data_IF_098601631903
#
_entry.id   IF_098601631903
#
_cell.length_a   1.000
_cell.length_b   1.000
_cell.length_c   1.000
_cell.angle_alpha   90.00
_cell.angle_beta   90.00
_cell.angle_gamma   90.00
#
_symmetry.space_group_name_H-M   'P 1'
#
loop_
_entity.id
_entity.type
_entity.pdbx_description
1 polymer ?
#
# COMPACT_ATOMS: atom_id res chain seq x y z
N UNK A 1 11.89 -24.06 42.87
CA UNK A 1 11.12 -24.45 41.84
C UNK A 1 10.01 -23.29 41.17
N UNK A 2 10.55 -22.87 40.01
CA UNK A 2 10.26 -21.98 39.34
C UNK A 2 8.36 -22.73 38.95
N UNK A 3 7.34 -21.67 39.29
CA UNK A 3 6.34 -21.77 39.16
C UNK A 3 5.72 -22.17 37.52
N UNK A 4 5.44 -23.45 36.83
CA UNK A 4 5.06 -23.59 35.36
C UNK A 4 3.68 -22.63 34.84
N UNK A 5 2.70 -22.11 35.56
CA UNK A 5 1.95 -21.08 35.37
C UNK A 5 3.07 -19.60 34.47
N UNK A 6 3.96 -19.21 34.80
CA UNK A 6 4.19 -18.21 34.05
C UNK A 6 4.61 -18.27 33.12
N UNK A 7 4.75 -19.39 32.12
CA UNK A 7 5.03 -19.62 30.57
C UNK A 7 3.99 -19.02 29.51
N UNK A 8 2.52 -19.80 30.53
CA UNK A 8 1.48 -19.65 29.67
C UNK A 8 0.54 -17.63 29.59
N UNK A 9 1.36 -17.23 29.84
CA UNK A 9 1.03 -15.81 29.59
C UNK A 9 1.91 -15.10 28.55
N UNK A 10 2.80 -15.64 27.79
CA UNK A 10 3.81 -15.08 26.67
C UNK A 10 3.81 -15.75 25.41
N UNK A 11 2.74 -16.41 24.81
CA UNK A 11 2.54 -17.01 23.87
C UNK A 11 1.20 -16.27 23.54
N UNK A 12 1.82 -15.88 22.24
CA UNK A 12 0.48 -14.86 21.14
C UNK A 12 -0.34 -16.41 20.72
N UNK A 13 -1.39 -15.90 20.60
CA UNK A 13 -2.83 -16.52 20.85
C UNK A 13 -2.75 -17.52 19.41
N UNK A 14 -1.61 -16.51 18.29
CA UNK A 14 -1.57 -17.05 16.74
C UNK A 14 -0.55 -18.42 16.41
N UNK A 15 0.31 -19.24 16.81
CA UNK A 15 1.09 -19.91 16.49
C UNK A 15 0.62 -20.90 16.95
N UNK A 16 0.52 -22.17 16.41
CA UNK A 16 0.26 -23.41 16.94
C UNK A 16 1.81 -24.77 17.03
N UNK A 17 1.66 -24.08 18.27
CA UNK A 17 3.19 -24.69 18.35
C UNK A 17 2.82 -26.20 18.67
N UNK A 18 3.42 -27.49 17.75
CA UNK A 18 2.97 -28.57 17.79
C UNK A 18 3.43 -29.22 19.18
N UNK A 19 2.40 -30.12 20.01
CA UNK A 19 2.68 -30.73 21.01
C UNK A 19 4.18 -31.17 21.35
N UNK A 20 4.30 -31.68 19.93
CA UNK A 20 6.08 -32.21 19.47
C UNK A 20 7.29 -31.04 19.76
N UNK A 21 7.24 -30.35 19.72
CA UNK A 21 8.32 -28.99 19.66
C UNK A 21 8.42 -28.45 21.03
N UNK A 22 7.23 -28.50 21.98
CA UNK A 22 7.32 -28.41 23.29
C UNK A 22 7.65 -29.38 24.20
N UNK A 23 7.67 -30.48 23.72
CA UNK A 23 8.07 -32.33 24.15
C UNK A 23 9.80 -32.15 24.16
N UNK A 24 10.24 -31.50 22.61
CA UNK A 24 11.76 -31.77 22.70
C UNK A 24 12.12 -31.01 23.50
N UNK A 25 11.79 -29.50 23.79
CA UNK A 25 12.54 -28.32 24.14
C UNK A 25 12.86 -28.99 25.90
N UNK A 26 11.56 -29.68 26.84
CA UNK A 26 11.33 -29.99 27.83
C UNK A 26 12.73 -31.85 28.03
N UNK A 27 12.87 -32.33 27.06
CA UNK A 27 14.14 -33.60 26.96
C UNK A 27 15.57 -33.15 26.63
N UNK A 28 15.70 -31.82 25.73
CA UNK A 28 17.29 -31.61 25.34
C UNK A 28 18.00 -30.94 25.99
N UNK A 29 17.79 -30.50 27.18
CA UNK A 29 18.60 -29.95 28.56
C UNK A 29 19.47 -29.26 28.05
N UNK A 30 18.76 -28.05 27.05
CA UNK A 30 19.64 -26.89 26.75
C UNK A 30 19.11 -25.53 28.00
N UNK A 31 19.91 -24.81 27.83
CA UNK A 31 19.62 -23.60 28.78
C UNK A 31 18.10 -23.15 28.18
N UNK A 32 17.11 -22.58 28.65
CA UNK A 32 15.80 -22.44 28.27
C UNK A 32 15.96 -20.28 28.10
N UNK A 33 17.06 -20.26 27.82
CA UNK A 33 17.24 -18.92 27.31
C UNK A 33 17.71 -19.19 25.92
N UNK A 34 18.39 -20.57 25.60
CA UNK A 34 18.58 -20.45 24.21
C UNK A 34 17.65 -21.11 23.47
N UNK A 35 16.85 -21.46 24.15
CA UNK A 35 15.79 -22.53 23.41
C UNK A 35 14.78 -21.04 23.04
N UNK A 36 14.30 -20.12 23.96
CA UNK A 36 13.82 -18.96 24.57
C UNK A 36 14.01 -18.13 22.82
N UNK A 37 15.09 -17.42 22.76
CA UNK A 37 15.95 -16.97 21.70
C UNK A 37 16.02 -17.85 20.03
N UNK A 38 16.39 -19.20 20.17
CA UNK A 38 16.02 -19.91 19.12
C UNK A 38 14.12 -19.88 18.68
N UNK A 39 13.69 -20.11 19.33
CA UNK A 39 11.89 -19.82 19.11
C UNK A 39 11.84 -18.61 18.91
N UNK A 40 12.50 -17.15 19.71
CA UNK A 40 11.91 -16.09 19.29
C UNK A 40 12.18 -15.82 17.57
N UNK A 41 13.77 -16.50 16.96
CA UNK A 41 14.33 -16.16 15.61
C UNK A 41 13.20 -16.59 14.52
N UNK A 42 13.10 -17.77 15.20
CA UNK A 42 12.30 -18.69 13.73
C UNK A 42 11.06 -18.15 14.17
N UNK A 43 10.10 -18.07 15.28
CA UNK A 43 8.92 -16.84 15.23
C UNK A 43 9.05 -15.57 14.10
N UNK A 44 10.07 -15.01 14.53
CA UNK A 44 10.20 -13.79 13.82
C UNK A 44 10.49 -13.87 12.27
N UNK A 45 10.97 -14.71 12.15
CA UNK A 45 11.51 -15.42 10.53
C UNK A 45 10.23 -15.70 9.80
N UNK A 46 9.58 -16.48 10.18
CA UNK A 46 7.96 -16.68 9.55
C UNK A 46 7.02 -15.55 9.42
N UNK A 47 7.34 -14.84 10.17
CA UNK A 47 6.65 -13.74 9.96
C UNK A 47 6.85 -12.52 8.73
N UNK A 48 8.32 -12.49 9.00
CA UNK A 48 9.28 -11.88 7.45
C UNK A 48 8.19 -12.05 6.92
N UNK A 49 8.26 -13.79 6.13
CA UNK A 49 8.39 -14.50 5.37
C UNK A 49 7.18 -14.17 4.78
N UNK A 50 6.27 -14.19 5.58
CA UNK A 50 4.38 -13.93 5.71
C UNK A 50 4.16 -12.91 5.21
N UNK A 51 4.89 -11.79 5.95
CA UNK A 51 4.76 -10.76 5.38
C UNK A 51 4.94 -10.02 3.35
N UNK A 52 5.99 -10.67 3.44
CA UNK A 52 6.59 -10.14 2.01
C UNK A 52 5.99 -11.30 1.16
N UNK A 53 5.36 -12.50 1.63
CA UNK A 53 4.44 -12.87 0.39
C UNK A 53 3.09 -12.40 0.44
N UNK A 54 2.28 -12.37 1.46
CA UNK A 54 1.33 -11.54 1.42
C UNK A 54 1.04 -10.01 0.54
N UNK A 55 2.73 -9.12 1.13
CA UNK A 55 2.75 -8.07 0.43
C UNK A 55 2.79 -8.23 -1.14
N UNK A 56 3.63 -9.61 -1.89
CA UNK A 56 4.14 -9.74 -3.22
C UNK A 56 2.22 -10.08 -3.93
N UNK A 57 1.51 -10.38 -3.36
CA UNK A 57 0.35 -11.06 -3.57
C UNK A 57 -0.96 -9.71 -3.84
N UNK A 58 -1.07 -9.17 -2.63
CA UNK A 58 -1.97 -7.89 -2.82
C UNK A 58 -1.26 -6.76 -3.76
N UNK A 59 0.12 -6.76 -4.05
CA UNK A 59 0.72 -5.86 -5.14
C UNK A 59 -0.11 -6.56 -6.83
N UNK A 60 0.15 -7.72 -6.44
CA UNK A 60 -0.10 -7.96 -8.28
C UNK A 60 -1.71 -7.92 -8.26
N UNK A 61 -2.55 -7.99 -7.29
CA UNK A 61 -3.77 -8.39 -7.56
C UNK A 61 -3.98 -6.51 -7.45
N UNK A 62 -3.45 -5.83 -6.95
CA UNK A 62 -3.64 -4.17 -7.06
C UNK A 62 -3.39 -4.20 -8.12
N UNK A 63 -2.52 -4.39 -9.30
CA UNK A 63 -2.25 -4.23 -10.26
C UNK A 63 -2.75 -4.69 -11.22
N UNK A 64 -3.30 -6.34 -10.75
CA UNK A 64 -4.42 -6.66 -12.35
C UNK A 64 -5.65 -5.64 -11.98
N UNK A 65 -6.30 -5.55 -10.91
CA UNK A 65 -7.08 -4.47 -10.77
C UNK A 65 -7.45 -3.26 -11.61
N UNK A 66 -5.54 -2.68 -11.70
CA UNK A 66 -5.39 -1.21 -12.15
C UNK A 66 -5.51 -1.26 -13.33
N UNK A 67 -5.73 -2.44 -13.84
CA UNK A 67 -5.27 -2.60 -15.78
C UNK A 67 -6.82 -2.89 -16.11
N UNK A 68 -7.99 -3.49 -15.04
CA UNK A 68 -9.39 -3.80 -15.45
C UNK A 68 -9.90 -2.03 -15.38
N UNK A 69 -9.80 -1.58 -16.35
CA UNK A 69 -10.13 -0.16 -16.61
C UNK A 69 -11.63 -0.35 -16.85
N UNK A 70 -13.23 -0.18 -16.30
CA UNK A 70 -14.21 0.25 -16.64
C UNK A 70 -14.67 1.34 -17.59
N UNK A 71 -14.54 1.49 -18.61
CA UNK A 71 -15.18 2.50 -19.48
C UNK A 71 -14.27 3.31 -19.75
N UNK A 72 -13.63 3.56 -20.76
CA UNK A 72 -12.44 4.86 -21.06
C UNK A 72 -13.73 6.09 -20.80
N UNK A 73 -14.37 6.78 -20.06
CA UNK A 73 -14.96 7.90 -19.77
C UNK A 73 -14.34 9.16 -20.77
N UNK A 74 -13.16 8.83 -20.65
CA UNK A 74 -12.52 10.42 -20.97
C UNK A 74 -11.44 9.72 -22.50
N UNK A 75 -11.39 11.04 -23.56
CA UNK A 75 -10.43 10.34 -24.18
C UNK A 75 -9.03 10.71 -23.83
N UNK A 76 -8.49 11.07 -22.69
CA UNK A 76 -7.46 11.36 -22.49
C UNK A 76 -6.70 10.12 -21.19
N UNK A 77 -7.44 8.67 -21.07
CA UNK A 77 -6.80 7.50 -20.41
C UNK A 77 -7.19 7.30 -18.97
N UNK A 78 -7.94 8.82 -18.68
CA UNK A 78 -8.22 8.13 -17.08
C UNK A 78 -9.61 6.92 -17.22
N UNK A 79 -9.46 5.92 -16.35
CA UNK A 79 -10.06 4.77 -16.12
C UNK A 79 -10.82 4.77 -15.01
N UNK A 80 -12.06 4.19 -14.27
CA UNK A 80 -12.32 3.50 -12.96
C UNK A 80 -11.88 2.24 -13.21
N UNK A 81 -11.15 2.27 -12.15
CA UNK A 81 -10.31 1.03 -12.10
C UNK A 81 -11.52 0.43 -10.13
N UNK A 82 -11.79 -0.63 -10.56
CA UNK A 82 -12.77 -1.69 -9.41
C UNK A 82 -11.74 -2.19 -8.30
N UNK A 83 -11.44 -0.94 -7.18
CA UNK A 83 -11.46 -1.56 -5.63
C UNK A 83 -9.35 -1.86 -5.99
N UNK A 84 -8.66 -1.24 -7.09
CA UNK A 84 -7.33 -1.20 -6.94
C UNK A 84 -6.40 -0.93 -5.98
N UNK A 85 -6.74 0.15 -5.43
CA UNK A 85 -6.43 0.63 -3.59
C UNK A 85 -6.48 -0.66 -2.82
N UNK A 86 -7.64 -0.88 -2.25
CA UNK A 86 -7.96 -1.92 -1.74
C UNK A 86 -7.06 -2.83 -1.42
N UNK A 87 -6.31 -3.81 -2.23
CA UNK A 87 -5.35 -4.61 -1.21
C UNK A 87 -3.85 -3.89 -0.75
N UNK A 88 -3.52 -2.75 -0.98
CA UNK A 88 -2.41 -1.66 -0.16
C UNK A 88 -2.80 -1.09 1.15
N UNK A 89 -4.64 -0.92 0.91
CA UNK A 89 -5.40 -0.83 2.53
C UNK A 89 -5.46 -1.49 3.31
N UNK A 90 -5.52 -2.94 2.82
CA UNK A 90 -5.30 -4.05 3.40
C UNK A 90 -4.56 -4.34 4.08
N UNK A 91 -2.85 -4.54 3.37
CA UNK A 91 -1.73 -4.71 4.05
C UNK A 91 -1.10 -3.42 4.90
N UNK A 92 -1.22 -2.02 4.99
CA UNK A 92 -1.11 -1.15 5.77
C UNK A 92 -2.01 -1.42 6.67
N UNK A 93 -3.63 -1.95 6.97
CA UNK A 93 -3.97 -2.48 8.32
C UNK A 93 -3.53 -3.24 8.68
N UNK A 94 -3.40 -4.58 8.29
CA UNK A 94 -2.83 -5.68 8.62
C UNK A 94 -1.25 -5.78 9.10
N UNK A 95 -0.16 -5.10 8.56
CA UNK A 95 0.78 -5.20 9.30
C UNK A 95 1.72 -3.68 9.87
N UNK A 96 0.53 -2.56 9.89
CA UNK A 96 1.14 -1.57 10.38
C UNK A 96 1.90 -0.46 9.34
N UNK A 97 1.29 1.05 9.28
CA UNK A 97 2.01 2.40 8.51
C UNK A 97 3.51 1.86 8.07
N UNK A 98 4.42 1.48 8.41
CA UNK A 98 5.43 1.22 7.91
C UNK A 98 5.81 0.10 7.09
N UNK A 99 4.86 -0.53 7.19
CA UNK A 99 5.37 -2.03 6.15
C UNK A 99 4.07 -1.47 5.32
N UNK A 100 2.91 -1.05 5.56
CA UNK A 100 2.07 -0.67 4.55
C UNK A 100 2.75 0.50 3.52
N UNK A 101 3.56 1.24 3.93
CA UNK A 101 3.63 2.59 3.32
C UNK A 101 5.68 1.93 2.31
N UNK A 102 5.88 1.23 2.98
CA UNK A 102 6.83 0.73 2.10
C UNK A 102 6.21 -0.58 0.93
N UNK A 103 5.16 -0.90 1.04
CA UNK A 103 4.45 -2.02 0.17
C UNK A 103 3.49 -1.72 -1.08
N UNK A 104 3.39 0.53 -0.36
CA UNK A 104 2.72 0.91 -1.65
C UNK A 104 3.76 1.72 -2.63
N UNK A 105 5.00 2.01 -1.47
CA UNK A 105 5.91 2.36 -2.63
C UNK A 105 6.49 1.47 -3.92
N UNK A 106 6.38 0.57 -3.31
CA UNK A 106 7.19 -0.67 -4.26
C UNK A 106 6.12 -0.76 -5.31
N UNK A 107 4.66 -1.50 -4.94
CA UNK A 107 3.91 -0.85 -5.82
C UNK A 107 3.57 0.73 -6.62
N UNK A 108 4.06 1.21 -5.92
CA UNK A 108 4.44 2.81 -7.27
C UNK A 108 5.32 3.04 -8.11
N UNK A 109 6.21 2.26 -8.03
CA UNK A 109 7.59 1.62 -8.57
C UNK A 109 6.88 0.66 -9.74
N UNK A 110 6.28 0.32 -9.90
CA UNK A 110 5.32 -0.66 -10.64
C UNK A 110 4.63 -0.01 -11.48
N UNK A 111 4.01 0.96 -11.06
CA UNK A 111 2.22 1.40 -11.81
C UNK A 111 3.13 2.68 -12.99
N UNK A 112 4.50 3.35 -12.08
CA UNK A 112 5.40 4.21 -12.70
C UNK A 112 6.15 2.88 -14.28
N UNK A 113 6.17 2.27 -13.97
CA UNK A 113 6.43 1.09 -14.99
C UNK A 113 5.89 0.84 -16.42
N UNK A 114 4.36 0.43 -15.50
CA UNK A 114 3.09 -0.01 -16.32
C UNK A 114 2.84 1.62 -17.41
N UNK A 115 2.94 2.62 -16.41
CA UNK A 115 2.60 4.15 -16.82
C UNK A 115 3.79 5.14 -17.52
N UNK A 116 5.25 4.29 -17.56
CA UNK A 116 6.11 5.24 -18.09
C UNK A 116 5.81 6.03 -19.38
N UNK A 117 5.03 5.51 -20.45
CA UNK A 117 4.62 6.60 -21.76
C UNK A 117 3.82 7.75 -21.26
N UNK A 118 3.02 7.78 -20.31
CA UNK A 118 2.83 9.11 -19.38
C UNK A 118 3.90 10.08 -19.55
N UNK A 119 5.34 9.63 -19.49
CA UNK A 119 6.59 10.60 -19.25
C UNK A 119 6.96 11.35 -20.05
N UNK A 120 6.70 10.31 -21.58
CA UNK A 120 7.50 10.37 -22.64
C UNK A 120 7.03 12.25 -22.75
N UNK A 121 5.72 12.46 -22.68
CA UNK A 121 4.93 13.75 -22.90
C UNK A 121 5.46 15.19 -22.23
N UNK A 122 5.93 14.74 -21.69
CA UNK A 122 6.80 15.82 -20.73
C UNK A 122 7.94 16.69 -21.31
N UNK A 123 7.34 17.99 -21.78
CA UNK A 123 8.31 18.74 -22.55
C UNK A 123 9.83 19.45 -21.80
N UNK A 124 10.09 19.18 -20.14
CA UNK A 124 11.11 19.57 -20.08
C UNK A 124 11.42 18.47 -18.78
N UNK A 125 12.80 18.24 -18.22
CA UNK A 125 12.95 17.79 -17.17
C UNK A 125 12.34 18.04 -16.38
N UNK A 126 11.97 19.12 -15.72
CA UNK A 126 11.05 19.62 -14.38
C UNK A 126 9.60 18.91 -14.41
N UNK A 127 9.23 19.04 -15.75
CA UNK A 127 8.14 17.78 -15.79
C UNK A 127 7.45 17.02 -15.95
N UNK A 128 8.72 16.20 -16.18
CA UNK A 128 8.94 14.65 -16.22
C UNK A 128 9.25 14.24 -14.91
N UNK A 129 10.37 15.08 -14.18
CA UNK A 129 10.14 14.75 -12.64
C UNK A 129 8.93 14.88 -11.59
N UNK A 130 7.93 15.94 -12.10
CA UNK A 130 7.04 16.37 -11.78
C UNK A 130 5.90 15.19 -11.37
N UNK A 131 5.90 14.49 -13.06
CA UNK A 131 4.72 13.69 -13.14
C UNK A 131 4.83 12.35 -12.49
N UNK A 132 6.71 11.73 -12.75
CA UNK A 132 7.09 10.73 -11.99
C UNK A 132 6.55 10.90 -10.58
N UNK A 133 7.07 12.14 -9.81
CA UNK A 133 6.79 12.29 -8.04
C UNK A 133 5.44 11.77 -7.82
N UNK A 134 4.84 13.08 -8.46
CA UNK A 134 3.13 13.33 -8.08
C UNK A 134 2.06 12.33 -8.65
N UNK A 135 2.10 11.73 -9.86
CA UNK A 135 1.31 10.90 -10.31
C UNK A 135 1.41 9.20 -10.46
N UNK A 136 2.79 9.12 -9.79
CA UNK A 136 3.14 7.81 -9.48
C UNK A 136 3.60 7.61 -8.11
N UNK A 137 5.51 8.31 -7.71
CA UNK A 137 5.36 7.68 -6.38
C UNK A 137 4.64 8.33 -5.11
N UNK A 138 4.24 9.53 -5.06
CA UNK A 138 3.40 10.11 -3.56
C UNK A 138 2.20 9.58 -3.99
N UNK A 139 1.71 9.55 -5.12
CA UNK A 139 -0.04 9.22 -5.34
C UNK A 139 -0.39 8.19 -5.03
N UNK A 140 1.08 6.80 -5.15
CA UNK A 140 0.46 5.67 -4.44
C UNK A 140 0.79 5.61 -3.26
N UNK A 141 1.74 6.15 -2.62
CA UNK A 141 2.55 5.35 -1.59
C UNK A 141 2.10 6.03 -0.23
N UNK A 142 1.11 7.28 -0.88
CA UNK A 142 0.62 7.81 0.62
C UNK A 142 -0.85 7.09 1.13
N UNK A 143 -1.07 5.85 -0.02
CA UNK A 143 -2.31 4.86 0.18
C UNK A 143 -1.21 3.75 1.43
N UNK A 144 -0.60 3.92 1.50
CA UNK A 144 0.22 2.85 2.71
C UNK A 144 -0.21 3.57 4.04
N UNK A 145 -0.97 4.94 3.93
CA UNK A 145 -0.37 5.74 5.58
C UNK A 145 -1.61 5.47 6.00
N UNK A 146 -2.65 4.56 4.77
CA UNK A 146 -4.38 4.43 5.83
C UNK A 146 -4.57 4.10 6.86
N UNK A 147 -3.99 3.40 7.52
CA UNK A 147 -4.01 2.81 8.94
C UNK A 147 -3.23 3.92 10.09
N UNK A 148 -2.83 5.00 9.62
CA UNK A 148 -2.71 6.28 10.62
C UNK A 148 -3.36 6.11 11.62
N UNK A 149 -4.43 6.12 11.53
CA UNK A 149 -5.37 6.56 12.79
C UNK A 149 -6.14 5.24 13.82
N UNK A 150 -5.15 4.07 13.38
CA UNK A 150 -5.58 2.72 14.47
C UNK A 150 -6.29 2.46 13.38
N UNK A 151 -6.83 0.71 13.83
CA UNK A 151 -7.57 -0.18 13.20
C UNK A 151 -8.93 0.19 14.02
N UNK A 152 -9.56 0.83 14.55
CA UNK A 152 -11.37 1.20 14.70
C UNK A 152 -11.62 1.43 13.34
N UNK A 153 -13.24 1.36 13.37
CA UNK A 153 -13.84 1.18 12.05
C UNK A 153 -13.77 2.79 11.85
N UNK A 154 -14.08 3.61 12.27
CA UNK A 154 -13.87 5.01 12.34
C UNK A 154 -12.75 5.15 11.49
N UNK A 155 -11.49 5.18 12.35
CA UNK A 155 -10.08 5.39 12.36
C UNK A 155 -9.42 4.34 10.64
N UNK A 156 -9.94 3.84 10.52
CA UNK A 156 -10.32 2.65 9.00
C UNK A 156 -10.43 4.08 7.98
N UNK A 157 -12.05 4.09 8.20
CA UNK A 157 -12.67 5.00 7.04
C UNK A 157 -11.76 6.46 7.16
N UNK A 158 -11.88 7.17 8.08
CA UNK A 158 -10.92 7.77 8.16
C UNK A 158 -9.39 8.17 7.40
N UNK A 159 -8.31 7.07 7.76
CA UNK A 159 -7.26 6.86 6.97
C UNK A 159 -7.38 6.43 5.73
N UNK A 160 -8.25 5.75 5.39
CA UNK A 160 -8.81 6.02 3.55
C UNK A 160 -9.68 6.76 2.68
N UNK A 161 -10.11 7.80 3.72
CA UNK A 161 -10.56 9.28 3.13
C UNK A 161 -9.47 10.02 3.39
N UNK A 162 -8.92 10.10 4.22
CA UNK A 162 -7.70 10.93 3.91
C UNK A 162 -6.59 10.99 3.38
N UNK A 163 -6.11 9.14 3.01
CA UNK A 163 -5.00 8.96 1.63
C UNK A 163 -5.67 9.06 0.56
N UNK A 164 -7.08 8.89 -0.01
CA UNK A 164 -7.80 8.88 -1.10
C UNK A 164 -7.70 10.20 -1.74
N UNK A 165 -7.74 11.00 -0.26
CA UNK A 165 -8.13 12.89 -0.91
C UNK A 165 -6.48 13.26 -1.07
N UNK A 166 -5.43 12.70 -0.04
CA UNK A 166 -3.97 13.18 -0.67
C UNK A 166 -3.97 12.62 -2.11
N UNK A 167 -4.17 11.17 -2.50
CA UNK A 167 -3.62 11.49 -3.69
C UNK A 167 -4.48 11.98 -4.84
N UNK A 168 -5.94 11.75 -4.88
CA UNK A 168 -6.40 13.04 -5.17
C UNK A 168 -6.05 13.88 -5.65
N UNK A 169 -5.41 14.63 -4.39
CA UNK A 169 -4.86 16.06 -4.46
C UNK A 169 -3.45 16.22 -5.64
N UNK A 170 -2.65 14.95 -5.50
CA UNK A 170 -1.49 15.04 -6.68
C UNK A 170 -1.99 14.36 -7.97
N UNK A 171 -3.31 14.23 -7.92
CA UNK A 171 -3.66 14.12 -9.88
C UNK A 171 -4.21 15.63 -10.40
N UNK A 172 -4.92 16.01 -9.31
CA UNK A 172 -5.32 17.47 -9.57
C UNK A 172 -4.20 18.38 -9.52
N UNK A 173 -3.40 18.47 -8.75
CA UNK A 173 -1.92 19.14 -8.65
C UNK A 173 -1.57 19.37 -10.81
N UNK A 174 -1.16 18.05 -10.92
CA UNK A 174 -0.52 17.14 -12.10
C UNK A 174 -1.42 17.38 -13.30
N UNK A 175 -2.90 17.15 -13.34
CA UNK A 175 -4.03 17.90 -14.17
C UNK A 175 -4.13 19.45 -14.20
N UNK A 176 -4.10 19.93 -13.60
CA UNK A 176 -4.08 21.36 -13.19
C UNK A 176 -2.77 22.09 -13.72
N UNK A 177 -1.61 21.53 -13.43
CA UNK A 177 -0.55 22.73 -13.92
C UNK A 177 0.35 21.70 -15.33
N UNK A 178 0.22 20.48 -15.32
CA UNK A 178 0.91 19.87 -16.71
C UNK A 178 -0.04 19.22 -17.65
N UNK A 179 -0.95 18.36 -17.30
CA UNK A 179 -1.90 17.98 -17.98
C UNK A 179 -2.90 18.80 -19.02
N UNK A 180 -3.49 20.00 -18.76
CA UNK A 180 -4.14 20.48 -19.02
C UNK A 180 -3.43 21.88 -20.29
N UNK A 181 -1.56 22.24 -19.73
CA UNK A 181 -0.55 23.00 -20.40
C UNK A 181 -0.67 21.91 -21.97
N UNK A 182 -0.32 20.78 -21.95
CA UNK A 182 -0.39 19.91 -22.78
C UNK A 182 -1.42 19.75 -23.62
N UNK A 183 -2.79 19.19 -22.87
CA UNK A 183 -3.35 19.03 -23.79
C UNK A 183 -5.05 19.64 -22.93
N UNK A 184 -5.05 21.42 -24.08
CA UNK A 184 -6.16 22.19 -23.51
C UNK A 184 -7.28 21.27 -23.05
N UNK A 185 -8.29 21.56 -22.50
CA UNK A 185 -9.36 21.06 -22.51
C UNK A 185 -10.70 21.87 -23.86
N UNK A 186 -11.25 20.99 -24.33
CA UNK A 186 -12.51 21.86 -25.01
C UNK A 186 -13.80 22.46 -24.65
N UNK A 187 -13.75 22.11 -23.22
CA UNK A 187 -14.92 23.01 -22.36
C UNK A 187 -15.47 23.98 -22.38
N UNK A 188 -13.89 24.82 -22.45
CA UNK A 188 -14.04 26.44 -22.17
C UNK A 188 -13.69 26.31 -20.42
N UNK A 189 -13.35 25.10 -19.71
CA UNK A 189 -13.34 25.77 -18.09
C UNK A 189 -11.92 26.50 -18.43
N UNK A 190 -11.47 26.72 -17.07
CA UNK A 190 -10.39 27.22 -16.29
C UNK A 190 -9.57 25.43 -16.61
N UNK A 191 -8.03 25.45 -16.46
CA UNK A 191 -7.41 24.56 -15.98
C UNK A 191 -7.69 23.80 -14.90
N UNK A 192 -7.52 24.81 -13.57
CA UNK A 192 -8.20 24.00 -12.08
C UNK A 192 -9.38 23.32 -12.13
N UNK A 193 -10.52 24.13 -12.61
CA UNK A 193 -12.22 23.44 -12.92
C UNK A 193 -12.36 22.25 -13.29
N UNK A 194 -11.42 21.92 -14.61
CA UNK A 194 -11.30 21.30 -15.75
C UNK A 194 -10.47 19.67 -14.82
N UNK A 195 -9.08 20.23 -14.41
CA UNK A 195 -8.86 18.78 -13.11
C UNK A 195 -9.58 18.50 -12.30
N UNK A 196 -10.40 19.10 -11.50
CA UNK A 196 -10.97 19.00 -10.54
C UNK A 196 -12.54 17.94 -10.79
N UNK A 197 -12.66 18.58 -12.05
CA UNK A 197 -14.01 17.64 -12.56
C UNK A 197 -13.66 16.47 -13.36
N UNK A 198 -12.44 16.17 -14.02
CA UNK A 198 -11.91 15.34 -14.31
C UNK A 198 -11.15 13.90 -13.51
N UNK A 199 -10.73 14.63 -12.52
CA UNK A 199 -10.47 13.74 -11.65
C UNK A 199 -11.10 13.32 -10.66
N UNK A 200 -12.30 14.33 -10.02
CA UNK A 200 -13.65 13.75 -9.33
C UNK A 200 -14.39 12.62 -9.76
N UNK A 201 -14.40 12.67 -11.47
CA UNK A 201 -15.08 12.09 -11.85
C UNK A 201 -14.90 10.16 -11.96
N UNK A 202 -13.44 9.93 -11.75
CA UNK A 202 -13.20 8.71 -11.67
C UNK A 202 -12.54 8.39 -10.84
N UNK A 203 -12.28 8.94 -9.31
CA UNK A 203 -11.31 8.86 -8.50
C UNK A 203 -12.35 8.69 -7.44
#
# INVERSE_FOLDING_TARGET
SPNPYYLIRIIPAEGAFTKAELFRCFFAGSSIRDDLIFLEENCMKNQNTRRLVESALMIAIGTVLSELKVGSLWAFGGGLTIGSMVPLVLISHRWGIKWGTFTAFVYSLLQLILGVDNVQYATSVGMAIAIILLDYIIAYTVIGLSSMFGSSRPAIIGGVVVTLGLRFLCHFLTGWMIWDALWPNEFGMTSAVYSLWYNGSYM
#
